data_IF_247955614489
#
_entry.id   IF_247955614489
#
_cell.length_a   1.000
_cell.length_b   1.000
_cell.length_c   1.000
_cell.angle_alpha   90.00
_cell.angle_beta   90.00
_cell.angle_gamma   90.00
#
_symmetry.space_group_name_H-M   'P 1'
#
loop_
_entity.id
_entity.type
_entity.pdbx_description
1 polymer ?
#
# COMPACT_ATOMS: atom_id res chain seq x y z
N UNK A 1 37.16 -19.14 -35.96
CA UNK A 1 37.91 -18.15 -36.13
C UNK A 1 37.97 -17.12 -34.61
N UNK A 2 39.33 -17.42 -33.40
CA UNK A 2 40.17 -16.92 -33.94
C UNK A 2 41.02 -15.29 -33.54
N UNK A 3 41.33 -14.82 -32.93
CA UNK A 3 42.39 -13.86 -32.64
C UNK A 3 41.25 -12.86 -31.67
N UNK A 4 42.30 -12.50 -30.93
CA UNK A 4 43.35 -11.90 -30.13
C UNK A 4 43.64 -10.64 -30.15
N UNK A 5 44.17 -9.85 -29.02
CA UNK A 5 45.16 -8.73 -28.59
C UNK A 5 44.55 -7.61 -28.72
N UNK A 6 44.27 -6.70 -27.37
CA UNK A 6 45.48 -6.36 -26.53
C UNK A 6 45.90 -4.47 -26.96
N UNK A 7 46.33 -3.89 -26.10
CA UNK A 7 47.09 -2.16 -25.30
C UNK A 7 45.89 -1.20 -25.73
N UNK A 8 46.47 -0.20 -24.81
CA UNK A 8 47.53 -0.17 -23.80
C UNK A 8 46.78 0.29 -22.74
N UNK A 9 48.03 1.15 -21.96
CA UNK A 9 48.48 1.23 -20.66
C UNK A 9 49.26 3.09 -20.68
N UNK A 10 49.21 3.51 -19.64
CA UNK A 10 50.18 4.70 -19.08
C UNK A 10 49.13 6.08 -19.58
N UNK A 11 49.28 7.60 -18.83
CA UNK A 11 49.98 7.63 -16.83
C UNK A 11 49.49 8.75 -15.91
N UNK A 12 49.51 8.43 -15.02
CA UNK A 12 50.43 9.26 -13.90
C UNK A 12 50.12 10.94 -13.63
N UNK A 13 49.35 11.27 -12.67
CA UNK A 13 49.96 12.33 -11.60
C UNK A 13 49.96 13.59 -12.11
N UNK A 14 48.63 14.56 -11.24
CA UNK A 14 48.96 15.91 -10.41
C UNK A 14 48.45 15.72 -9.07
N UNK A 15 48.66 16.22 -8.40
CA UNK A 15 49.54 16.97 -7.29
C UNK A 15 47.72 17.67 -6.98
N UNK A 16 47.68 17.45 -5.63
CA UNK A 16 46.82 18.34 -4.75
C UNK A 16 47.17 20.13 -4.70
N UNK A 17 46.19 21.08 -4.84
CA UNK A 17 46.55 21.82 -3.67
C UNK A 17 45.02 21.48 -2.45
N UNK A 18 45.29 22.30 -1.03
CA UNK A 18 44.17 22.26 -0.31
C UNK A 18 43.59 23.78 -0.54
N UNK A 19 42.63 23.93 -0.21
CA UNK A 19 41.95 25.30 -0.32
C UNK A 19 40.33 24.60 0.47
N UNK A 20 40.42 25.17 1.72
CA UNK A 20 39.25 25.03 2.61
C UNK A 20 37.97 25.60 2.26
N UNK A 21 36.76 25.41 2.26
CA UNK A 21 35.36 25.86 1.76
C UNK A 21 34.50 24.83 2.66
N UNK A 22 34.39 25.61 4.20
CA UNK A 22 33.27 25.31 4.49
C UNK A 22 31.45 24.94 4.41
N UNK A 23 30.89 23.94 3.79
CA UNK A 23 29.61 23.82 3.24
C UNK A 23 29.07 22.29 3.82
N UNK A 24 29.51 21.59 4.95
CA UNK A 24 28.11 20.46 5.39
C UNK A 24 27.10 20.97 4.82
N UNK A 25 26.66 21.04 3.51
CA UNK A 25 25.16 20.50 3.71
C UNK A 25 24.89 19.52 4.09
N UNK A 26 24.35 19.40 5.55
CA UNK A 26 23.47 17.89 5.49
C UNK A 26 22.02 17.84 4.84
N UNK A 27 22.62 17.54 3.43
CA UNK A 27 22.09 16.44 2.84
C UNK A 27 21.06 15.93 3.68
N UNK A 28 20.30 15.78 4.56
CA UNK A 28 19.36 14.61 4.23
C UNK A 28 18.72 14.07 3.80
N UNK A 29 19.33 12.86 3.49
CA UNK A 29 18.76 11.61 2.81
C UNK A 29 17.09 12.33 2.80
N UNK A 30 16.44 11.69 1.82
CA UNK A 30 14.66 12.03 2.07
C UNK A 30 14.73 10.73 2.79
N UNK A 31 13.80 11.59 3.73
CA UNK A 31 13.17 10.46 4.78
C UNK A 31 12.65 8.92 3.74
N UNK A 32 13.11 7.86 3.70
CA UNK A 32 12.65 7.03 2.93
C UNK A 32 10.93 6.84 2.85
N UNK A 33 10.30 6.90 1.65
CA UNK A 33 8.67 7.01 1.36
C UNK A 33 8.31 5.34 3.13
N UNK A 34 7.16 5.99 2.98
CA UNK A 34 6.58 4.87 3.96
C UNK A 34 7.20 3.30 2.99
N UNK A 35 7.44 2.31 4.35
CA UNK A 35 7.83 1.38 3.67
C UNK A 35 6.07 -0.05 3.52
N UNK A 36 6.00 0.21 1.88
CA UNK A 36 4.50 -0.15 1.95
C UNK A 36 4.32 -2.28 2.01
N UNK A 37 5.23 -2.74 2.41
CA UNK A 37 5.66 -4.07 2.78
C UNK A 37 4.86 -4.34 4.07
N UNK A 38 5.61 -3.61 4.66
CA UNK A 38 5.51 -3.43 6.33
C UNK A 38 4.34 -3.19 6.69
N UNK A 39 3.68 -1.96 6.03
CA UNK A 39 2.20 -1.97 6.15
C UNK A 39 1.22 -2.90 6.02
N UNK A 40 1.97 -3.81 4.64
CA UNK A 40 0.64 -4.27 4.17
C UNK A 40 0.51 -5.90 5.21
N UNK A 41 1.71 -6.37 5.82
CA UNK A 41 1.69 -6.92 7.08
C UNK A 41 0.95 -6.98 8.17
N UNK A 42 1.36 -4.98 8.87
CA UNK A 42 0.75 -4.84 9.73
C UNK A 42 -0.98 -4.96 9.62
N UNK A 43 -1.65 -4.73 8.10
CA UNK A 43 -3.30 -4.56 8.15
C UNK A 43 -3.47 -5.98 7.84
N UNK A 44 -2.44 -6.81 7.62
CA UNK A 44 -2.56 -8.45 7.15
C UNK A 44 -2.98 -8.60 8.40
N UNK A 45 -2.51 -8.57 9.72
CA UNK A 45 -2.19 -8.82 11.49
C UNK A 45 -3.55 -8.62 11.77
N UNK A 46 -4.16 -7.14 11.74
CA UNK A 46 -4.61 -6.55 12.28
C UNK A 46 -5.80 -7.49 11.30
N UNK A 47 -6.55 -7.60 10.51
CA UNK A 47 -7.45 -8.20 9.72
C UNK A 47 -7.42 -9.62 9.95
N UNK A 48 -6.54 -10.01 10.23
CA UNK A 48 -6.70 -11.88 10.65
C UNK A 48 -6.89 -11.53 12.12
N UNK A 49 -6.71 -11.00 13.04
CA UNK A 49 -7.22 -11.02 14.26
C UNK A 49 -8.90 -10.74 14.78
N UNK A 50 -9.59 -10.56 13.49
CA UNK A 50 -11.13 -10.54 13.79
C UNK A 50 -11.33 -11.42 13.95
N UNK A 51 -12.40 -11.82 15.06
CA UNK A 51 -13.26 -12.96 15.10
C UNK A 51 -13.56 -13.92 13.72
N UNK A 52 -14.68 -13.47 12.73
CA UNK A 52 -14.83 -13.93 12.01
C UNK A 52 -13.78 -14.33 10.87
N UNK A 53 -12.67 -13.60 10.52
CA UNK A 53 -12.26 -13.61 9.58
C UNK A 53 -11.06 -14.81 9.35
N UNK A 54 -10.91 -15.65 8.54
CA UNK A 54 -10.17 -16.75 8.73
C UNK A 54 -9.17 -16.78 8.05
N UNK A 55 -8.81 -15.64 7.23
CA UNK A 55 -7.26 -15.09 6.48
C UNK A 55 -7.64 -13.97 6.03
N UNK A 56 -6.45 -13.45 6.23
CA UNK A 56 -6.59 -12.04 5.56
C UNK A 56 -5.00 -11.95 4.37
N UNK A 57 -5.11 -11.26 2.89
CA UNK A 57 -3.65 -10.85 2.74
C UNK A 57 -4.06 -9.35 2.09
N UNK A 58 -3.21 -8.69 2.70
CA UNK A 58 -3.40 -7.27 2.26
C UNK A 58 -1.73 -6.93 1.07
N UNK A 59 -2.57 -5.90 0.50
CA UNK A 59 -1.36 -5.36 -0.66
C UNK A 59 -1.56 -4.20 -0.99
N UNK A 60 -0.45 -3.57 -0.37
CA UNK A 60 -0.56 -1.46 0.10
C UNK A 60 0.41 -1.07 -1.48
N UNK A 61 0.25 -0.52 -2.28
CA UNK A 61 0.83 -0.30 -2.98
C UNK A 61 0.90 0.72 -4.06
N UNK A 62 1.90 1.36 -4.32
CA UNK A 62 1.95 2.76 -5.04
C UNK A 62 2.08 2.63 -6.50
N UNK A 63 1.87 3.65 -7.53
CA UNK A 63 2.23 3.62 -9.22
C UNK A 63 1.53 4.59 -10.01
N UNK A 64 2.71 4.77 -10.85
CA UNK A 64 1.88 6.09 -11.80
C UNK A 64 0.54 5.38 -12.90
N UNK A 65 0.92 4.02 -13.03
CA UNK A 65 -0.56 3.72 -13.85
C UNK A 65 -1.89 3.33 -12.95
N UNK A 66 -1.64 3.13 -11.77
CA UNK A 66 -3.11 2.70 -10.97
C UNK A 66 -2.95 3.49 -9.42
N UNK A 67 -2.05 3.87 -9.51
CA UNK A 67 -2.79 5.11 -8.31
C UNK A 67 -1.78 4.60 -7.28
N UNK A 68 -2.30 5.12 -5.58
CA UNK A 68 -2.09 4.85 -4.67
C UNK A 68 -3.36 3.83 -3.76
N UNK A 69 -2.87 2.10 -3.77
CA UNK A 69 -4.13 0.74 -3.81
C UNK A 69 -3.77 0.37 -2.40
N UNK A 70 -5.25 0.06 -2.26
CA UNK A 70 -4.87 -1.19 -0.98
C UNK A 70 -5.57 -2.63 -1.49
N UNK A 71 -4.92 -3.57 -1.48
CA UNK A 71 -6.05 -4.76 -2.39
C UNK A 71 -6.12 -5.67 -1.45
N UNK A 72 -7.63 -6.38 -1.03
CA UNK A 72 -7.15 -6.70 0.49
C UNK A 72 -8.09 -8.44 -0.36
N UNK A 73 -7.83 -9.36 -0.32
CA UNK A 73 -8.46 -10.98 0.13
C UNK A 73 -8.45 -11.26 1.12
N UNK A 74 -10.01 -11.64 1.44
CA UNK A 74 -9.98 -12.40 2.89
C UNK A 74 -11.19 -13.34 2.91
N UNK A 75 -10.94 -14.15 3.43
CA UNK A 75 -12.05 -15.20 3.69
C UNK A 75 -12.86 -15.26 5.10
N UNK A 76 -14.45 -15.53 5.22
CA UNK A 76 -14.83 -15.55 6.68
C UNK A 76 -15.19 -16.76 6.74
N UNK A 77 -15.27 -16.88 7.90
CA UNK A 77 -16.16 -18.04 8.81
C UNK A 77 -17.58 -18.17 8.62
N UNK A 78 -18.14 -16.75 8.72
CA UNK A 78 -19.58 -16.49 8.88
C UNK A 78 -20.65 -16.77 7.45
N UNK A 79 -21.66 -17.63 7.81
CA UNK A 79 -22.66 -18.10 7.28
C UNK A 79 -23.42 -17.02 7.31
N UNK A 80 -23.56 -16.21 7.85
CA UNK A 80 -25.08 -15.34 7.92
C UNK A 80 -25.11 -13.90 7.21
N UNK A 81 -25.56 -13.99 6.27
CA UNK A 81 -25.53 -12.70 5.32
C UNK A 81 -25.06 -11.24 5.89
N UNK A 82 -25.69 -10.80 7.22
CA UNK A 82 -25.81 -9.49 7.79
C UNK A 82 -24.23 -9.35 8.30
N UNK A 83 -23.83 -10.27 8.68
CA UNK A 83 -22.24 -10.48 9.68
C UNK A 83 -21.50 -10.78 8.36
N UNK A 84 -21.58 -11.24 7.19
CA UNK A 84 -20.23 -11.03 6.33
C UNK A 84 -20.33 -9.28 5.49
N UNK A 85 -21.35 -8.83 5.80
CA UNK A 85 -21.37 -7.24 5.19
C UNK A 85 -20.96 -6.41 6.22
N UNK A 86 -20.91 -6.48 7.57
CA UNK A 86 -19.78 -6.01 8.88
C UNK A 86 -18.68 -6.36 8.38
N UNK A 87 -18.42 -7.54 8.45
CA UNK A 87 -16.76 -8.03 8.03
C UNK A 87 -16.06 -7.16 6.87
N UNK A 88 -17.05 -7.27 5.79
CA UNK A 88 -16.53 -6.27 4.47
C UNK A 88 -16.30 -5.13 4.86
N UNK A 89 -17.57 -4.32 5.24
CA UNK A 89 -17.66 -2.85 5.56
C UNK A 89 -15.88 -2.97 7.01
N UNK A 90 -15.88 -3.51 7.97
CA UNK A 90 -14.69 -3.43 8.59
C UNK A 90 -13.13 -3.80 7.78
N UNK A 91 -13.40 -4.99 7.37
CA UNK A 91 -12.27 -4.91 5.97
C UNK A 91 -11.47 -3.29 5.29
N UNK A 92 -13.05 -3.10 4.30
CA UNK A 92 -12.67 -1.90 3.72
C UNK A 92 -12.14 -0.53 4.44
N UNK A 93 -12.74 -0.22 5.21
CA UNK A 93 -12.47 0.63 6.42
C UNK A 93 -11.29 0.40 7.35
N UNK A 94 -10.50 -0.72 7.48
CA UNK A 94 -8.96 -1.07 7.34
C UNK A 94 -8.23 -0.39 6.41
N UNK A 95 -8.77 -0.74 5.12
CA UNK A 95 -7.91 -0.15 3.83
C UNK A 95 -8.07 1.12 3.66
N UNK A 96 -9.02 1.91 4.23
CA UNK A 96 -8.85 3.53 3.77
C UNK A 96 -7.84 4.10 5.01
N UNK A 97 -8.11 3.41 6.07
CA UNK A 97 -7.02 3.64 7.78
C UNK A 97 -6.00 3.12 7.46
N UNK A 98 -5.02 3.50 6.00
CA UNK A 98 -3.95 2.87 5.96
C UNK A 98 -2.84 3.97 6.51
N UNK A 99 -1.81 4.29 6.94
CA UNK A 99 -0.88 4.72 7.82
C UNK A 99 0.07 5.47 6.11
N UNK A 100 0.18 4.67 4.97
CA UNK A 100 0.97 5.06 4.26
C UNK A 100 0.67 6.27 3.71
N UNK A 101 -0.96 6.24 3.39
CA UNK A 101 -1.13 6.75 2.24
C UNK A 101 -2.49 7.40 2.31
N UNK A 102 -2.97 8.65 1.84
CA UNK A 102 -4.78 8.33 1.33
C UNK A 102 -4.84 7.76 0.20
N UNK A 103 -5.72 6.45 0.04
CA UNK A 103 -6.10 5.65 -0.73
C UNK A 103 -6.46 6.47 -2.22
N UNK A 104 -6.33 6.04 -3.52
CA UNK A 104 -7.00 6.17 -4.46
C UNK A 104 -7.94 5.66 -4.79
N UNK A 105 -8.13 3.80 -4.27
CA UNK A 105 -8.88 2.98 -4.32
C UNK A 105 -8.60 1.98 -3.22
N UNK A 106 -9.47 1.07 -2.49
CA UNK A 106 -9.51 -0.11 -1.39
C UNK A 106 -10.27 -1.17 -2.30
N UNK A 107 -9.25 -2.19 -2.83
CA UNK A 107 -9.99 -3.34 -3.51
C UNK A 107 -10.31 -3.86 -2.92
N UNK A 108 -11.52 -4.94 -2.72
CA UNK A 108 -12.05 -5.95 -1.48
C UNK A 108 -12.02 -7.17 -2.31
N UNK A 109 -12.15 -8.17 -1.32
CA UNK A 109 -12.68 -9.78 -2.06
C UNK A 109 -12.88 -10.53 -0.89
N UNK A 110 -14.19 -10.05 -0.11
CA UNK A 110 -14.75 -11.17 1.42
C UNK A 110 -15.47 -12.80 0.59
N UNK A 111 -14.65 -14.01 0.86
CA UNK A 111 -15.18 -15.09 0.34
C UNK A 111 -15.64 -15.68 1.61
N UNK A 112 -17.02 -16.04 1.47
CA UNK A 112 -17.78 -16.47 2.72
C UNK A 112 -17.72 -18.08 2.41
N UNK A 113 -17.84 -19.31 3.25
CA UNK A 113 -17.57 -20.84 3.21
C UNK A 113 -18.48 -21.27 2.27
N UNK A 114 -19.88 -21.45 1.77
CA UNK A 114 -20.22 -21.17 0.63
C UNK A 114 -19.68 -20.93 -1.11
N UNK A 115 -18.68 -20.13 -0.77
CA UNK A 115 -18.16 -19.77 -2.03
C UNK A 115 -18.70 -18.55 -3.03
N UNK A 116 -19.48 -17.51 -1.78
CA UNK A 116 -20.01 -16.42 -2.32
C UNK A 116 -19.10 -15.30 -2.10
N UNK A 117 -18.37 -14.55 -3.42
CA UNK A 117 -17.57 -13.78 -3.12
C UNK A 117 -18.41 -12.26 -3.16
N UNK A 118 -18.10 -11.31 -1.66
CA UNK A 118 -18.56 -10.19 -2.28
C UNK A 118 -17.34 -9.11 -2.00
N UNK A 119 -17.25 -8.00 -2.65
CA UNK A 119 -17.02 -6.89 -3.11
C UNK A 119 -17.04 -5.22 -2.21
N UNK A 120 -16.63 -4.32 -2.84
CA UNK A 120 -17.23 -2.98 -2.61
C UNK A 120 -18.70 -2.93 -2.90
N UNK A 121 -19.06 -3.12 -4.29
CA UNK A 121 -20.31 -2.80 -4.24
C UNK A 121 -21.53 -3.89 -3.41
N UNK A 122 -21.25 -4.50 -3.03
CA UNK A 122 -22.36 -5.26 -2.11
C UNK A 122 -22.26 -4.51 -0.49
N UNK A 123 -21.50 -3.16 -0.30
CA UNK A 123 -21.15 -2.00 0.89
C UNK A 123 -22.21 -0.88 -0.19
N UNK A 124 -22.52 -0.82 -1.37
CA UNK A 124 -23.20 0.86 -2.11
C UNK A 124 -22.28 0.87 -2.80
N UNK A 125 -21.26 1.01 -3.02
CA UNK A 125 -20.19 1.49 -3.90
C UNK A 125 -20.07 1.25 -5.39
N UNK A 126 -20.18 2.51 -6.35
CA UNK A 126 -20.29 2.33 -7.64
C UNK A 126 -19.40 1.22 -8.50
N UNK A 127 -18.15 0.81 -8.10
CA UNK A 127 -16.94 0.07 -8.15
C UNK A 127 -16.76 -1.08 -7.35
N UNK A 128 -16.33 -2.13 -8.21
CA UNK A 128 -15.54 -3.09 -6.94
C UNK A 128 -14.56 -2.39 -6.51
N UNK A 129 -13.92 -1.96 -6.68
CA UNK A 129 -12.88 -1.15 -5.39
C UNK A 129 -13.61 0.27 -4.72
N UNK A 130 -13.30 0.41 -3.61
CA UNK A 130 -14.33 1.81 -2.99
C UNK A 130 -13.13 2.87 -3.47
N UNK A 131 -14.07 3.93 -3.96
CA UNK A 131 -13.10 5.10 -4.43
C UNK A 131 -13.28 6.21 -3.53
N UNK A 132 -12.06 7.22 -2.71
CA UNK A 132 -11.88 7.86 -2.10
C UNK A 132 -13.21 8.96 -1.89
N UNK A 133 -14.08 9.37 -2.81
CA UNK A 133 -14.81 10.63 -2.31
C UNK A 133 -16.26 9.70 -1.60
N UNK A 134 -16.14 8.26 -2.09
CA UNK A 134 -17.23 7.18 -1.51
C UNK A 134 -16.54 6.93 0.51
N UNK A 135 -15.45 6.43 0.45
CA UNK A 135 -14.81 6.15 1.46
C UNK A 135 -15.08 7.78 2.37
N UNK A 136 -14.83 8.67 2.16
CA UNK A 136 -14.66 9.88 2.83
C UNK A 136 -16.43 9.72 3.48
N UNK A 137 -17.00 10.11 2.31
CA UNK A 137 -18.43 9.83 2.66
C UNK A 137 -19.12 9.27 4.00
N UNK A 138 -18.42 7.90 4.14
CA UNK A 138 -18.93 6.54 4.84
C UNK A 138 -18.22 6.47 6.05
N UNK A 139 -16.61 7.01 6.03
CA UNK A 139 -15.91 6.44 7.26
C UNK A 139 -15.40 8.09 7.48
N UNK A 140 -15.92 8.70 7.13
CA UNK A 140 -14.96 10.35 6.76
C UNK A 140 -13.12 10.39 6.73
N UNK A 141 -12.52 11.34 7.35
CA UNK A 141 -11.23 11.40 6.68
C UNK A 141 -10.31 9.97 7.00
N UNK A 142 -9.15 9.77 6.15
CA UNK A 142 -8.39 8.93 6.62
C UNK A 142 -7.37 8.48 7.77
N UNK A 143 -6.95 7.76 8.59
CA UNK A 143 -6.10 7.90 9.31
C UNK A 143 -4.78 8.72 8.71
N UNK A 144 -4.43 8.49 7.47
CA UNK A 144 -2.69 9.28 7.20
C UNK A 144 -2.82 10.53 6.71
N UNK A 145 -4.23 11.24 6.68
CA UNK A 145 -4.00 12.51 6.71
C UNK A 145 -5.89 12.94 7.55
N UNK A 146 -5.65 13.18 8.22
CA UNK A 146 -7.43 13.34 9.13
C UNK A 146 -7.78 14.78 8.34
N UNK A 147 -6.50 15.85 7.82
CA UNK A 147 -6.94 17.03 7.45
C UNK A 147 -7.76 16.85 5.53
N UNK A 148 -7.76 15.56 5.21
CA UNK A 148 -7.73 15.54 3.73
C UNK A 148 -9.29 15.48 3.52
N UNK A 149 -9.87 16.29 2.91
CA UNK A 149 -11.15 15.90 1.72
C UNK A 149 -10.92 15.48 -0.01
N UNK A 150 -12.18 14.87 -0.27
CA UNK A 150 -11.92 14.70 -1.79
C UNK A 150 -12.44 16.03 -2.75
#
# INVERSE_FOLDING_TARGET
>A
MRRLLTCGALALLLLTPACADDGGADTAAPDPGPDLAEEGERLTEELTALDTVTSARVQVRSGPTWGRQVVIDATTSSTDPGERLTVLDAIVHAGWDTAAFVPTDVSTVLTAPDGVALDARDLGFTHQGAGPSGLFERFGPPAADPGWRP
#
